data_IF_970814452711
#
_entry.id   IF_970814452711
#
_cell.length_a   1.000
_cell.length_b   1.000
_cell.length_c   1.000
_cell.angle_alpha   90.00
_cell.angle_beta   90.00
_cell.angle_gamma   90.00
#
_symmetry.space_group_name_H-M   'P 1'
#
loop_
_entity.id
_entity.type
_entity.pdbx_description
1 polymer ?
#
# COMPACT_ATOMS: atom_id res chain seq x y z
N UNK A 1 -12.79 16.68 25.52
CA UNK A 1 -12.83 15.59 24.67
C UNK A 1 -11.40 15.22 24.65
N UNK A 2 -11.24 13.69 24.74
CA UNK A 2 -9.51 12.85 25.26
C UNK A 2 -8.90 13.12 23.95
N UNK A 3 -9.52 13.01 22.45
CA UNK A 3 -8.69 12.56 21.63
C UNK A 3 -7.84 13.56 20.81
N UNK A 4 -7.61 14.57 20.84
CA UNK A 4 -6.54 15.40 20.55
C UNK A 4 -5.21 14.73 21.29
N UNK A 5 -5.54 14.76 22.44
CA UNK A 5 -4.29 14.43 23.99
C UNK A 5 -3.97 12.96 23.31
N UNK A 6 -5.01 11.61 22.88
CA UNK A 6 -4.54 10.10 22.74
C UNK A 6 -3.83 10.11 20.94
N UNK A 7 -4.45 11.13 20.43
CA UNK A 7 -3.37 11.07 18.84
C UNK A 7 -2.18 12.08 19.11
N UNK A 8 -1.83 13.01 20.53
CA UNK A 8 -0.79 13.38 20.20
C UNK A 8 0.27 12.18 20.89
N UNK A 9 -0.20 11.38 21.60
CA UNK A 9 0.47 10.45 22.44
C UNK A 9 0.91 9.13 21.27
N UNK A 10 -0.08 9.01 20.64
CA UNK A 10 0.29 8.06 19.63
C UNK A 10 0.81 8.18 18.31
N UNK A 11 0.90 9.19 18.39
CA UNK A 11 2.29 9.98 16.86
C UNK A 11 3.57 10.03 17.60
N UNK A 12 3.36 9.99 19.07
CA UNK A 12 4.98 10.17 19.89
C UNK A 12 5.69 8.81 19.72
N UNK A 13 3.91 7.74 20.84
CA UNK A 13 4.36 6.45 20.55
C UNK A 13 5.17 5.98 19.28
N UNK A 14 4.67 6.14 18.31
CA UNK A 14 5.01 5.02 17.29
C UNK A 14 6.26 5.97 16.18
N UNK A 15 5.91 7.35 16.53
CA UNK A 15 6.73 8.06 15.22
C UNK A 15 7.93 8.92 15.64
N UNK A 16 8.15 9.31 17.51
CA UNK A 16 8.53 9.91 18.36
C UNK A 16 8.66 11.31 18.08
N UNK A 17 7.49 11.97 17.42
CA UNK A 17 6.82 13.19 17.29
C UNK A 17 5.67 13.73 17.76
N UNK A 18 5.76 15.19 18.15
CA UNK A 18 4.44 15.77 18.96
C UNK A 18 3.96 17.03 18.18
N UNK A 19 2.62 16.93 17.03
CA UNK A 19 1.94 17.77 16.20
C UNK A 19 2.03 19.02 17.34
N UNK A 20 2.31 20.19 16.87
CA UNK A 20 2.37 21.38 17.60
C UNK A 20 1.62 22.09 17.65
N UNK A 21 -0.16 21.85 17.39
CA UNK A 21 -1.20 22.60 16.94
C UNK A 21 -2.04 21.53 16.72
N UNK A 22 -3.71 21.24 16.88
CA UNK A 22 -4.69 20.29 16.32
C UNK A 22 -4.70 20.19 14.90
N UNK A 23 -4.09 21.47 14.45
CA UNK A 23 -4.34 21.36 12.70
C UNK A 23 -3.80 20.80 11.95
N UNK A 24 -2.27 20.75 12.74
CA UNK A 24 -1.37 19.55 11.92
C UNK A 24 -1.25 17.99 13.17
N UNK A 25 -2.15 17.89 13.86
CA UNK A 25 -2.58 16.85 14.59
C UNK A 25 -4.03 16.37 14.53
N UNK A 26 -4.72 15.87 15.24
CA UNK A 26 -6.25 15.47 14.85
C UNK A 26 -6.94 16.05 14.29
N UNK A 27 -6.69 17.26 13.45
CA UNK A 27 -7.28 17.35 12.16
C UNK A 27 -6.61 17.78 11.16
N UNK A 28 -5.52 16.94 11.24
CA UNK A 28 -4.66 17.06 9.73
C UNK A 28 -5.55 16.43 8.51
N UNK A 29 -6.79 15.85 8.92
CA UNK A 29 -7.44 14.54 7.75
C UNK A 29 -8.96 14.82 8.20
N UNK A 30 -9.53 14.63 6.67
CA UNK A 30 -10.53 15.13 6.45
C UNK A 30 -11.50 14.22 7.11
N UNK A 31 -11.46 12.64 7.00
CA UNK A 31 -12.30 11.50 6.75
C UNK A 31 -13.02 11.21 8.14
N UNK A 32 -12.87 11.85 8.99
CA UNK A 32 -13.90 11.61 10.38
C UNK A 32 -15.20 13.21 10.52
N UNK A 33 -14.97 14.13 9.89
CA UNK A 33 -15.84 15.01 9.40
C UNK A 33 -16.25 14.76 8.68
N UNK A 34 -16.28 13.67 7.33
CA UNK A 34 -17.19 13.30 6.65
C UNK A 34 -17.62 11.76 6.61
N UNK A 35 -17.61 11.30 8.02
CA UNK A 35 -18.15 9.95 9.14
C UNK A 35 -17.20 9.07 8.45
N UNK A 36 -16.16 8.98 7.13
CA UNK A 36 -15.78 8.01 6.69
C UNK A 36 -14.49 6.91 7.60
N UNK A 37 -15.44 6.52 8.81
CA UNK A 37 -14.93 5.82 9.95
C UNK A 37 -14.75 4.14 8.90
N UNK A 38 -13.01 3.51 9.34
CA UNK A 38 -13.15 1.97 9.13
C UNK A 38 -12.50 2.57 7.65
N UNK A 39 -12.13 3.80 6.92
CA UNK A 39 -11.38 3.92 5.65
C UNK A 39 -10.05 3.91 5.59
N UNK A 40 -9.36 4.51 6.86
CA UNK A 40 -8.11 4.27 6.52
C UNK A 40 -6.61 3.40 7.09
N UNK A 41 -7.74 2.04 7.25
CA UNK A 41 -7.38 0.45 7.43
C UNK A 41 -7.15 0.48 5.35
N UNK A 42 -7.79 0.89 4.83
CA UNK A 42 -7.63 0.64 3.64
C UNK A 42 -6.41 1.17 3.02
N UNK A 43 -5.79 2.41 3.16
CA UNK A 43 -4.64 2.83 2.67
C UNK A 43 -3.16 1.84 2.99
N UNK A 44 -3.31 1.60 4.05
CA UNK A 44 -1.83 0.07 4.58
C UNK A 44 -2.30 -1.01 3.50
N UNK A 45 -3.50 -1.85 3.40
CA UNK A 45 -4.26 -2.27 2.92
C UNK A 45 -3.95 -2.66 1.02
N UNK A 46 -4.01 -1.18 0.57
CA UNK A 46 -3.31 -0.73 -0.85
C UNK A 46 -1.96 -0.79 -1.30
N UNK A 47 -0.78 -0.50 -0.08
CA UNK A 47 0.19 -0.59 -0.33
C UNK A 47 0.60 -1.74 -0.19
N UNK A 48 -0.13 -2.94 0.53
CA UNK A 48 0.37 -4.52 1.01
C UNK A 48 0.08 -5.08 -0.74
N UNK A 49 -1.50 -4.58 -0.89
CA UNK A 49 -1.48 -5.59 -2.66
C UNK A 49 -0.75 -4.63 -3.38
N UNK A 50 -0.44 -3.70 -3.90
CA UNK A 50 0.63 -3.24 -4.61
C UNK A 50 1.85 -3.92 -4.74
N UNK A 51 2.48 -4.08 -3.45
CA UNK A 51 3.41 -5.09 -2.93
C UNK A 51 3.73 -6.30 -3.67
N UNK A 52 2.48 -6.50 -3.54
CA UNK A 52 2.19 -8.14 -4.11
C UNK A 52 1.83 -8.39 -5.53
N UNK A 53 0.90 -7.56 -5.95
CA UNK A 53 0.49 -7.81 -7.40
C UNK A 53 1.92 -7.34 -8.26
N UNK A 54 2.84 -6.36 -7.97
CA UNK A 54 3.81 -6.05 -8.34
C UNK A 54 4.80 -7.03 -8.48
N UNK A 55 4.94 -7.72 -7.20
CA UNK A 55 6.12 -9.03 -7.48
C UNK A 55 5.37 -10.46 -8.82
N UNK A 56 4.02 -10.50 -8.68
CA UNK A 56 3.44 -11.54 -8.88
C UNK A 56 3.53 -10.71 -10.83
N UNK A 57 3.36 -9.51 -11.02
CA UNK A 57 3.63 -9.06 -12.23
C UNK A 57 5.64 -9.35 -12.93
N UNK A 58 5.98 -8.74 -11.66
CA UNK A 58 7.20 -9.08 -12.12
C UNK A 58 7.82 -10.71 -12.51
N UNK A 59 7.23 -11.46 -11.84
CA UNK A 59 7.44 -12.78 -11.81
C UNK A 59 6.76 -13.40 -13.58
N UNK A 60 5.22 -13.16 -13.96
CA UNK A 60 4.84 -13.38 -15.17
C UNK A 60 5.61 -12.88 -16.66
N UNK A 61 6.15 -11.56 -16.12
CA UNK A 61 6.89 -10.53 -17.18
C UNK A 61 8.48 -10.76 -17.07
N UNK A 62 8.42 -11.55 -18.74
CA UNK A 62 9.88 -11.32 -18.96
C UNK A 62 10.10 -10.38 -19.18
N UNK A 63 11.79 -10.23 -18.42
CA UNK A 63 12.67 -8.41 -18.50
C UNK A 63 12.02 -7.44 -17.83
N UNK A 64 11.36 -7.95 -16.47
CA UNK A 64 10.33 -6.89 -16.22
C UNK A 64 11.01 -5.72 -15.90
N UNK A 65 12.49 -5.73 -15.08
CA UNK A 65 13.32 -4.88 -14.47
C UNK A 65 13.30 -4.00 -15.98
N UNK A 66 14.47 -4.93 -16.49
CA UNK A 66 15.07 -4.02 -17.91
C UNK A 66 13.77 -2.55 -18.82
N UNK A 67 12.87 -3.48 -18.84
CA UNK A 67 11.22 -3.34 -19.38
C UNK A 67 11.28 -1.44 -18.59
N UNK A 68 11.22 -1.83 -17.35
CA UNK A 68 10.87 -0.72 -16.66
C UNK A 68 11.95 0.82 -16.74
N UNK A 69 13.10 0.25 -16.44
CA UNK A 69 14.36 1.16 -17.00
C UNK A 69 14.15 2.10 -18.35
N UNK A 70 13.87 1.19 -19.50
CA UNK A 70 13.59 1.91 -20.40
C UNK A 70 12.24 2.84 -20.99
N UNK A 71 11.42 2.52 -19.71
CA UNK A 71 10.16 2.87 -20.21
C UNK A 71 8.81 2.20 -20.27
N UNK A 72 9.20 1.44 -20.85
CA UNK A 72 8.35 0.35 -21.18
C UNK A 72 6.89 0.06 -20.27
N UNK A 73 6.06 0.66 -20.51
CA UNK A 73 5.27 0.18 -19.14
C UNK A 73 4.02 -0.54 -19.69
N UNK A 74 3.93 -0.42 -20.97
CA UNK A 74 2.86 -1.40 -21.50
C UNK A 74 2.69 -3.08 -20.91
N UNK A 75 3.30 -3.46 -20.96
CA UNK A 75 3.53 -5.33 -20.46
C UNK A 75 2.85 -4.89 -19.02
N UNK A 76 3.29 -4.33 -17.99
CA UNK A 76 2.63 -4.31 -16.63
C UNK A 76 1.26 -3.66 -16.55
N UNK A 77 0.95 -2.80 -17.77
CA UNK A 77 -0.18 -2.04 -17.34
C UNK A 77 -1.28 -2.89 -18.12
N UNK A 78 -0.88 -4.09 -19.04
CA UNK A 78 -1.58 -4.64 -19.59
C UNK A 78 -1.94 -5.88 -18.74
N UNK A 79 -0.74 -6.68 -18.03
CA UNK A 79 -1.04 -7.91 -17.01
C UNK A 79 -1.71 -7.59 -15.94
N UNK A 80 -1.85 -5.81 -15.46
CA UNK A 80 -2.71 -5.65 -14.69
C UNK A 80 -4.18 -5.40 -14.89
N UNK A 81 -4.49 -5.12 -16.41
CA UNK A 81 -5.64 -4.77 -16.94
C UNK A 81 -6.40 -6.28 -17.13
N UNK A 82 -5.73 -7.05 -17.10
CA UNK A 82 -6.01 -8.49 -17.84
C UNK A 82 -6.12 -8.97 -15.85
N UNK A 83 -5.01 -9.34 -14.97
CA UNK A 83 -5.47 -9.26 -13.73
C UNK A 83 -6.62 -9.00 -12.79
N UNK A 84 -6.69 -7.81 -12.59
CA UNK A 84 -7.14 -7.01 -11.94
C UNK A 84 -8.46 -5.85 -12.85
N UNK A 85 -8.05 -5.19 -13.44
CA UNK A 85 -8.73 -4.08 -13.77
C UNK A 85 -10.32 -4.18 -14.67
N UNK A 86 -10.36 -5.69 -15.50
CA UNK A 86 -11.38 -6.00 -16.44
C UNK A 86 -12.24 -6.79 -15.54
N UNK A 87 -11.87 -6.99 -14.08
CA UNK A 87 -13.01 -7.88 -13.13
C UNK A 87 -13.56 -6.66 -12.50
N UNK A 88 -13.31 -5.83 -12.16
CA UNK A 88 -14.43 -4.44 -11.63
C UNK A 88 -14.78 -5.40 -10.09
N UNK A 89 -15.72 -4.99 -9.98
CA UNK A 89 -16.67 -5.47 -8.91
C UNK A 89 -17.26 -7.44 -8.34
N UNK A 90 -16.47 -8.21 -10.10
CA UNK A 90 -17.16 -9.47 -10.20
C UNK A 90 -16.32 -10.33 -8.75
N UNK A 91 -15.04 -9.56 -8.50
CA UNK A 91 -14.73 -10.72 -7.33
C UNK A 91 -14.47 -10.06 -6.09
N UNK A 92 -14.61 -10.58 -4.64
CA UNK A 92 -13.77 -9.82 -3.29
C UNK A 92 -12.35 -9.20 -3.37
N UNK A 93 -11.74 -8.56 -3.14
CA UNK A 93 -10.54 -8.36 -3.02
C UNK A 93 -9.61 -8.96 -2.64
N UNK A 94 -9.97 -10.42 -0.98
CA UNK A 94 -8.70 -11.23 -1.73
C UNK A 94 -9.18 -12.38 -2.28
N UNK A 95 -10.55 -12.63 -3.20
CA UNK A 95 -10.54 -13.80 -3.93
C UNK A 95 -9.96 -13.40 -5.48
N UNK A 96 -10.17 -12.08 -5.61
CA UNK A 96 -9.25 -11.10 -6.65
C UNK A 96 -7.38 -11.24 -6.76
N UNK A 97 -7.63 -11.11 -5.45
CA UNK A 97 -5.78 -11.38 -5.34
C UNK A 97 -5.28 -12.75 -5.40
N UNK A 98 -5.88 -13.46 -4.67
CA UNK A 98 -5.72 -14.99 -4.82
C UNK A 98 -5.94 -15.55 -6.25
N UNK A 99 -6.12 -14.90 -7.46
CA UNK A 99 -6.51 -15.60 -8.67
C UNK A 99 -5.59 -14.10 -9.37
N UNK A 100 -5.12 -13.40 -9.22
CA UNK A 100 -4.19 -12.18 -9.83
C UNK A 100 -2.33 -13.04 -9.26
N UNK A 101 -2.24 -13.35 -7.94
CA UNK A 101 -1.14 -13.70 -7.63
C UNK A 101 -0.84 -14.94 -6.92
N UNK A 102 -2.02 -15.98 -7.28
CA UNK A 102 -1.86 -17.27 -6.83
C UNK A 102 -1.48 -17.55 -5.29
N UNK A 103 -1.70 -16.44 -4.26
CA UNK A 103 -1.66 -16.69 -2.77
C UNK A 103 -2.93 -15.50 -2.05
N UNK A 104 -3.58 -15.54 -0.95
CA UNK A 104 -3.97 -15.01 -0.16
C UNK A 104 -2.79 -13.81 -0.44
N UNK A 105 -3.60 -12.58 0.19
CA UNK A 105 -2.76 -10.89 0.75
C UNK A 105 -1.87 -11.53 2.09
N UNK A 106 -0.46 -11.44 1.47
CA UNK A 106 0.34 -11.61 2.24
C UNK A 106 1.49 -10.25 2.97
N UNK A 107 1.73 -9.77 4.07
CA UNK A 107 2.18 -8.64 4.44
C UNK A 107 3.46 -9.00 4.15
N UNK A 108 4.15 -10.05 3.59
CA UNK A 108 5.92 -10.33 3.86
C UNK A 108 6.14 -9.70 2.37
N UNK A 109 4.96 -9.35 1.23
CA UNK A 109 5.99 -8.52 -0.29
C UNK A 109 5.54 -7.55 0.83
N UNK A 110 5.09 -6.51 1.14
CA UNK A 110 5.45 -5.35 1.42
C UNK A 110 6.43 -4.80 1.93
N UNK A 111 6.56 -6.21 3.03
CA UNK A 111 7.60 -5.71 4.34
C UNK A 111 8.91 -6.10 4.02
N UNK A 112 9.14 -6.85 2.30
CA UNK A 112 10.08 -7.42 2.19
C UNK A 112 10.68 -6.70 0.81
N UNK A 113 9.68 -5.50 0.73
CA UNK A 113 10.02 -4.54 -0.42
C UNK A 113 10.93 -3.47 0.57
N UNK A 114 10.43 -3.05 1.52
CA UNK A 114 10.73 -2.05 2.00
C UNK A 114 11.85 -2.59 2.91
N UNK A 115 12.30 -3.66 3.37
CA UNK A 115 13.31 -3.86 4.10
C UNK A 115 14.64 -4.05 2.57
N UNK A 116 13.69 -4.72 1.44
CA UNK A 116 15.36 -4.71 0.64
C UNK A 116 15.62 -3.16 -0.45
N UNK A 117 14.43 -2.24 -0.21
CA UNK A 117 14.83 -1.36 -0.57
C UNK A 117 15.65 -0.18 0.47
N UNK A 118 14.93 0.29 1.75
CA UNK A 118 15.52 1.02 2.74
C UNK A 118 17.09 0.28 2.99
N UNK A 119 17.53 -1.20 3.25
CA UNK A 119 18.97 -1.35 3.65
C UNK A 119 19.77 -0.90 2.47
N UNK A 120 19.17 -1.14 1.05
CA UNK A 120 20.22 -0.85 -0.03
C UNK A 120 20.58 0.68 0.24
N UNK A 121 19.94 1.23 0.52
CA UNK A 121 19.85 2.72 0.36
C UNK A 121 20.56 3.38 1.40
N UNK A 122 20.06 3.08 2.45
CA UNK A 122 20.94 3.39 3.91
C UNK A 122 21.76 2.68 4.68
N UNK A 123 22.17 1.64 3.71
CA UNK A 123 23.59 0.31 3.62
C UNK A 123 23.57 -0.12 5.51
N UNK A 124 22.20 -0.45 5.74
CA UNK A 124 21.79 -1.23 7.12
C UNK A 124 21.14 -2.59 6.74
#
# INVERSE_FOLDING_TARGET
>A
SALPALWNRKMEDYLGVKPPNDAQGVLQDIHWSMGAFGYFPTYTLGNMYAAQLFNAARKDIADFDGKLERGEFQPLREWLRENVHRHGMRYRSEELCRKATGEALNAKHFTGYLTSKFSEIYKI
#
